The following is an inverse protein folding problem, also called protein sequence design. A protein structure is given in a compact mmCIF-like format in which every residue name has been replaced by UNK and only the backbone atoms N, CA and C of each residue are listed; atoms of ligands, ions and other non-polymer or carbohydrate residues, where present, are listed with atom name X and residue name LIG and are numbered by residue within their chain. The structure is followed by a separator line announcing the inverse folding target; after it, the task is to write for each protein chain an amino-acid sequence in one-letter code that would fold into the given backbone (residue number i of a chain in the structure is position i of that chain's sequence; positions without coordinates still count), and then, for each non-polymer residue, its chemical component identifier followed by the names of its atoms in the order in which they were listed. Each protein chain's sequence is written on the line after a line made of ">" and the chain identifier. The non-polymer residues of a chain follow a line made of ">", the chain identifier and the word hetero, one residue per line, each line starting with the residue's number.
data_IF_707300146266
#
_entry.id   IF_707300146266
#
_cell.length_a   1.000
_cell.length_b   1.000
_cell.length_c   1.000
_cell.angle_alpha   90.00
_cell.angle_beta   90.00
_cell.angle_gamma   90.00
#
_symmetry.space_group_name_H-M   'P 1'
#
loop_
_entity.id
_entity.type
_entity.pdbx_description
1 polymer ?
#
# COMPACT_ATOMS: atom_id res chain seq x y z
N UNK A 1 3.40 -14.68 8.51
CA UNK A 1 4.35 -14.11 7.66
C UNK A 1 4.84 -12.24 8.00
N UNK A 2 3.24 -11.76 7.67
CA UNK A 2 3.27 -10.34 7.58
C UNK A 2 3.22 -9.35 8.90
N UNK A 3 2.65 -10.55 10.05
CA UNK A 3 2.97 -10.39 11.77
C UNK A 3 4.54 -9.58 12.25
N UNK A 4 5.75 -10.66 11.95
CA UNK A 4 7.22 -10.58 12.18
C UNK A 4 7.75 -10.21 10.61
N UNK A 5 7.25 -9.58 9.72
CA UNK A 5 8.06 -9.19 8.72
C UNK A 5 8.98 -7.93 9.21
N UNK A 6 10.76 -8.50 8.92
CA UNK A 6 11.82 -7.46 9.18
C UNK A 6 11.76 -6.44 8.12
N UNK A 7 11.19 -6.69 7.04
CA UNK A 7 11.04 -6.07 5.66
C UNK A 7 9.96 -5.19 5.59
N UNK A 8 10.01 -3.62 5.35
CA UNK A 8 9.21 -2.92 5.44
C UNK A 8 7.93 -3.22 3.91
N UNK A 9 6.69 -2.90 4.64
CA UNK A 9 5.31 -3.38 3.43
C UNK A 9 4.58 -2.11 3.39
N UNK A 10 4.22 -1.55 1.54
CA UNK A 10 3.15 -0.67 1.61
C UNK A 10 1.70 -1.59 1.21
N UNK A 11 0.73 -1.23 2.27
CA UNK A 11 -0.65 -2.01 1.83
C UNK A 11 -1.40 -0.78 0.98
N UNK A 12 -1.58 -1.20 -0.26
CA UNK A 12 -2.13 0.03 -1.14
C UNK A 12 -3.52 -0.52 -1.36
N UNK A 13 -4.88 0.28 -0.92
CA UNK A 13 -6.06 -0.33 -1.05
C UNK A 13 -6.93 1.06 -1.65
N UNK A 14 -8.39 0.34 -1.98
CA UNK A 14 -9.10 1.40 -2.84
C UNK A 14 -10.01 1.97 -1.69
N UNK A 15 -10.72 2.51 -1.26
CA UNK A 15 -11.81 2.86 -0.59
C UNK A 15 -13.32 2.04 -0.35
N UNK A 16 -13.26 2.17 -2.31
CA UNK A 16 -14.20 1.99 -2.50
C UNK A 16 -14.51 -0.28 -2.58
N UNK A 17 -13.09 -0.43 -2.60
CA UNK A 17 -12.78 -1.86 -2.73
C UNK A 17 -13.11 -2.61 -1.36
N UNK A 18 -14.01 -3.96 -1.84
CA UNK A 18 -14.81 -4.66 -0.53
C UNK A 18 -13.47 -5.29 0.63
N UNK A 19 -12.16 -4.84 -0.11
CA UNK A 19 -11.12 -5.33 0.56
C UNK A 19 -10.44 -4.65 1.97
N UNK A 20 -10.93 -3.07 1.37
CA UNK A 20 -10.37 -1.99 2.55
C UNK A 20 -10.84 -2.44 3.81
N UNK A 21 -11.77 -2.29 4.17
CA UNK A 21 -12.14 -2.15 5.31
C UNK A 21 -11.34 -3.52 6.16
N UNK A 22 -11.50 -4.93 5.53
CA UNK A 22 -11.42 -5.82 6.08
C UNK A 22 -9.88 -6.56 6.43
N UNK A 23 -9.52 -6.11 5.45
CA UNK A 23 -7.87 -6.89 4.64
C UNK A 23 -6.69 -5.88 5.10
N UNK A 24 -6.77 -4.04 4.51
CA UNK A 24 -6.02 -3.41 3.95
C UNK A 24 -5.57 -2.78 5.96
N UNK A 25 -6.74 -2.50 6.89
CA UNK A 25 -6.63 -2.37 8.09
C UNK A 25 -5.80 -3.54 9.07
N UNK A 26 -6.68 -4.65 8.76
CA UNK A 26 -5.73 -5.55 9.51
C UNK A 26 -4.31 -6.40 9.06
N UNK A 27 -4.19 -5.78 8.16
CA UNK A 27 -2.91 -5.96 7.90
C UNK A 27 -1.47 -4.80 8.57
N UNK A 28 -2.36 -3.40 8.24
CA UNK A 28 -1.47 -2.67 9.18
C UNK A 28 -1.36 -2.38 10.22
N UNK A 29 -2.46 -3.38 11.53
CA UNK A 29 -2.33 -3.73 12.56
C UNK A 29 -1.46 -4.79 13.51
N UNK A 30 -0.72 -5.33 12.24
CA UNK A 30 -0.08 -6.74 12.25
C UNK A 30 1.32 -6.33 12.85
N UNK A 31 1.94 -5.44 12.42
CA UNK A 31 3.50 -4.91 12.24
C UNK A 31 3.42 -3.34 12.23
N UNK A 32 4.29 -2.31 12.79
CA UNK A 32 4.81 -1.27 12.77
C UNK A 32 5.92 -0.91 11.35
N UNK A 33 6.33 -2.54 10.19
CA UNK A 33 6.80 -2.01 9.65
C UNK A 33 5.72 -1.80 8.37
N UNK A 34 4.55 -2.05 8.81
CA UNK A 34 3.72 -1.91 7.46
C UNK A 34 2.62 -0.59 7.24
N UNK A 35 2.89 0.10 6.78
CA UNK A 35 2.18 1.68 5.81
C UNK A 35 0.85 0.88 5.15
N UNK A 36 -0.06 2.17 5.21
CA UNK A 36 -1.09 1.63 4.27
C UNK A 36 -1.85 2.94 3.37
N UNK A 37 -1.57 3.15 2.27
CA UNK A 37 -2.01 3.99 1.95
C UNK A 37 -3.39 3.71 1.43
N UNK A 38 -4.05 4.38 1.13
CA UNK A 38 -5.70 4.80 0.88
C UNK A 38 -5.56 5.34 -0.42
N UNK A 39 -6.47 4.46 -1.72
CA UNK A 39 -6.61 5.56 -2.68
C UNK A 39 -8.23 5.40 -2.93
N UNK A 40 -8.72 6.79 -3.48
CA UNK A 40 -10.12 7.48 -3.58
C UNK A 40 -10.31 7.38 -4.68
N UNK A 41 -11.73 7.33 -5.54
CA UNK A 41 -12.46 7.33 -6.68
C UNK A 41 -11.92 6.21 -7.58
N UNK A 42 -11.68 4.81 -7.09
CA UNK A 42 -11.38 3.81 -7.74
C UNK A 42 -11.63 2.35 -7.25
N UNK A 43 -11.86 1.28 -7.92
CA UNK A 43 -12.36 0.12 -7.47
C UNK A 43 -11.24 -0.46 -6.82
N UNK A 44 -10.99 -2.39 -7.47
CA UNK A 44 -10.06 -3.39 -6.91
C UNK A 44 -9.28 -2.81 -8.03
N UNK A 45 -8.93 -2.50 -8.86
CA UNK A 45 -7.79 -2.71 -10.22
C UNK A 45 -7.11 -1.08 -10.01
N UNK A 46 -6.49 -0.89 -8.85
CA UNK A 46 -6.39 0.72 -8.72
C UNK A 46 -4.86 1.02 -9.79
N UNK A 47 -3.90 0.42 -9.90
CA UNK A 47 -3.12 0.34 -11.09
C UNK A 47 -3.60 0.52 -12.25
N UNK A 48 -4.70 -0.35 -13.02
CA UNK A 48 -5.24 0.43 -14.30
C UNK A 48 -6.23 1.79 -14.24
N UNK A 49 -6.65 1.79 -13.11
CA UNK A 49 -8.38 2.62 -12.98
C UNK A 49 -7.34 3.89 -12.90
N UNK A 50 -6.47 3.98 -11.43
CA UNK A 50 -5.77 5.86 -10.94
C UNK A 50 -4.30 5.20 -11.50
N UNK A 51 -3.40 5.00 -12.47
CA UNK A 51 -1.91 4.49 -12.79
C UNK A 51 -0.96 5.49 -12.15
N UNK A 52 -1.42 7.21 -12.42
CA UNK A 52 -0.33 7.98 -11.53
C UNK A 52 -0.35 8.14 -10.04
N UNK A 53 -1.42 8.28 -9.41
CA UNK A 53 -1.53 7.86 -8.30
C UNK A 53 -0.93 6.77 -8.03
N UNK A 54 -1.01 5.71 -8.52
CA UNK A 54 -0.52 4.22 -7.77
C UNK A 54 0.80 4.16 -7.93
N UNK A 55 1.81 4.87 -9.29
CA UNK A 55 2.61 4.99 -9.65
C UNK A 55 3.91 5.69 -8.21
N UNK A 56 2.85 7.09 -8.25
CA UNK A 56 3.30 8.40 -6.79
C UNK A 56 3.52 7.40 -5.78
N UNK A 57 2.68 6.80 -5.19
CA UNK A 57 2.94 5.92 -4.04
C UNK A 57 3.72 4.88 -4.06
N UNK A 58 4.02 3.90 -5.15
CA UNK A 58 4.79 3.19 -5.56
C UNK A 58 6.29 3.65 -5.00
N UNK A 59 6.36 5.29 -5.95
CA UNK A 59 7.88 5.48 -6.06
C UNK A 59 8.26 6.30 -4.29
N UNK A 60 7.05 6.66 -3.76
CA UNK A 60 7.24 6.90 -2.38
C UNK A 60 7.99 5.88 -1.20
N UNK A 61 7.37 4.82 -1.86
CA UNK A 61 7.87 3.46 -1.08
C UNK A 61 9.24 3.20 -1.35
N UNK A 62 9.85 2.89 -3.12
CA UNK A 62 10.86 2.96 -3.15
C UNK A 62 11.94 4.02 -2.84
N UNK A 63 11.30 5.20 -2.78
CA UNK A 63 12.71 6.65 -2.02
C UNK A 63 12.82 6.36 -0.60
N UNK A 64 11.53 5.90 0.36
CA UNK A 64 11.75 5.93 1.61
C UNK A 64 12.24 4.96 2.53
N UNK A 65 12.55 4.04 1.23
CA UNK A 65 13.33 2.55 1.58
C UNK A 65 14.71 1.93 0.67
N UNK A 66 14.54 3.81 -0.23
CA UNK A 66 16.14 3.86 -0.95
C UNK A 66 16.71 2.61 -1.85
N UNK A 67 15.52 2.20 -2.80
CA UNK A 67 15.26 0.88 -3.89
C UNK A 67 16.15 2.24 -5.24
N UNK A 68 15.70 3.32 -4.79
CA UNK A 68 15.91 4.53 -6.23
C UNK A 68 16.91 5.58 -5.69
N UNK A 69 17.73 5.29 -5.14
CA UNK A 69 19.22 5.81 -4.46
C UNK A 69 20.24 4.97 -5.57
N UNK A 70 20.76 5.94 -6.36
CA UNK A 70 21.80 5.27 -6.96
C UNK A 70 23.34 5.50 -5.74
#
# INVERSE_FOLDING_TARGET
>A
MVQNSPVPIDVIAAVQSPYYNFFAKWMAAQNDQINMALVDNCGHDIMAEVPDRFNQILRHFSLKNRYLSN
#
